data_IF_175909803098
#
_entry.id   IF_175909803098
#
_cell.length_a   1.000
_cell.length_b   1.000
_cell.length_c   1.000
_cell.angle_alpha   90.00
_cell.angle_beta   90.00
_cell.angle_gamma   90.00
#
_symmetry.space_group_name_H-M   'P 1'
#
loop_
_entity.id
_entity.type
_entity.pdbx_description
1 polymer ?
#
# COMPACT_ATOMS: atom_id res chain seq x y z
N UNK A 1 -6.83 -8.90 3.57
CA UNK A 1 -5.03 -9.68 3.25
C UNK A 1 -4.72 -9.98 4.42
N UNK A 2 -4.68 -11.84 4.58
CA UNK A 2 -4.05 -12.71 5.31
C UNK A 2 -2.61 -12.72 4.75
N UNK A 3 -1.75 -13.39 5.92
CA UNK A 3 -0.25 -13.58 5.31
C UNK A 3 0.06 -14.58 4.18
N UNK A 4 -0.74 -14.58 4.03
CA UNK A 4 -0.51 -16.03 2.64
C UNK A 4 -0.59 -15.16 1.02
N UNK A 5 -1.28 -14.34 1.18
CA UNK A 5 -1.79 -13.49 0.33
C UNK A 5 -0.97 -12.27 -0.03
N UNK A 6 -0.34 -11.61 1.66
CA UNK A 6 0.66 -10.75 1.23
C UNK A 6 1.74 -11.14 1.04
N UNK A 7 2.54 -12.72 1.37
CA UNK A 7 3.52 -13.30 0.42
C UNK A 7 3.52 -12.96 -0.93
N UNK A 8 2.18 -13.35 -1.55
CA UNK A 8 2.26 -13.77 -2.76
C UNK A 8 1.90 -11.96 -3.85
N UNK A 9 1.60 -11.32 -2.49
CA UNK A 9 1.44 -10.00 -3.23
C UNK A 9 3.20 -9.08 -3.07
N UNK A 10 3.65 -9.51 -2.43
CA UNK A 10 4.81 -8.98 -2.15
C UNK A 10 5.81 -9.29 -3.06
N UNK A 11 5.74 -10.95 -2.98
CA UNK A 11 6.68 -11.13 -4.16
C UNK A 11 6.57 -10.84 -5.59
N UNK A 12 4.92 -10.49 -5.94
CA UNK A 12 4.77 -9.91 -7.30
C UNK A 12 5.12 -8.85 -7.55
N UNK A 13 5.16 -7.81 -6.54
CA UNK A 13 4.89 -6.51 -6.17
C UNK A 13 6.54 -6.25 -6.89
N UNK A 14 7.45 -6.65 -5.82
CA UNK A 14 8.68 -6.63 -5.80
C UNK A 14 9.69 -7.02 -7.06
N UNK A 15 8.64 -8.01 -7.93
CA UNK A 15 9.35 -8.20 -8.85
C UNK A 15 9.57 -7.32 -10.31
N UNK A 16 7.90 -6.78 -10.03
CA UNK A 16 7.65 -5.56 -10.87
C UNK A 16 8.56 -4.22 -10.77
N UNK A 17 8.86 -4.14 -9.44
CA UNK A 17 9.63 -2.66 -9.13
C UNK A 17 11.33 -3.00 -9.65
N UNK A 18 11.64 -4.02 -9.70
CA UNK A 18 12.72 -4.32 -10.09
C UNK A 18 13.42 -4.28 -11.54
N UNK A 19 12.40 -4.98 -11.82
CA UNK A 19 12.49 -5.24 -13.84
C UNK A 19 12.26 -3.88 -14.45
N UNK A 20 11.02 -3.31 -13.66
CA UNK A 20 10.41 -2.05 -14.40
C UNK A 20 10.99 -0.54 -13.89
N UNK A 21 12.01 -0.48 -12.91
CA UNK A 21 12.40 1.07 -12.17
C UNK A 21 10.76 1.67 -11.99
N UNK A 22 9.45 0.75 -11.76
CA UNK A 22 8.49 1.54 -10.80
C UNK A 22 8.71 2.36 -10.01
N UNK A 23 8.41 3.87 -10.30
CA UNK A 23 8.35 4.91 -8.85
C UNK A 23 7.27 5.06 -8.36
N UNK A 24 6.23 4.52 -8.62
CA UNK A 24 4.18 4.72 -7.89
C UNK A 24 4.17 3.63 -7.85
N UNK A 25 3.65 3.50 -6.86
CA UNK A 25 2.74 1.88 -6.59
C UNK A 25 1.81 3.05 -6.07
N UNK A 26 0.56 2.31 -6.66
CA UNK A 26 -0.92 2.38 -6.04
C UNK A 26 -1.40 1.49 -5.62
N UNK A 27 -1.93 1.40 -3.90
CA UNK A 27 -2.57 0.02 -3.87
C UNK A 27 -3.98 0.48 -3.52
N UNK A 28 -4.87 -0.02 -4.33
CA UNK A 28 -6.17 -0.11 -4.64
C UNK A 28 -7.32 -0.79 -3.26
N UNK A 29 -7.87 0.12 -2.37
CA UNK A 29 -8.69 -0.89 -0.99
C UNK A 29 -10.10 -0.71 -1.11
N UNK A 30 -10.49 -0.55 -2.69
CA UNK A 30 -11.75 -0.69 -2.65
C UNK A 30 -12.63 -1.97 -2.50
N UNK A 31 -11.96 -3.64 -2.57
CA UNK A 31 -12.01 -4.20 -2.10
C UNK A 31 -11.74 -4.88 -0.76
N UNK A 32 -11.27 -4.12 -0.31
CA UNK A 32 -10.38 -4.59 1.13
C UNK A 32 -11.37 -3.68 2.07
N UNK A 33 -11.54 -4.53 3.56
CA UNK A 33 -12.26 -4.08 4.16
C UNK A 33 -11.64 -4.32 5.53
N UNK A 34 -10.52 -5.00 5.64
CA UNK A 34 -9.66 -5.30 6.89
C UNK A 34 -8.17 -5.74 6.49
N UNK A 35 -7.40 -5.62 7.10
CA UNK A 35 -5.54 -5.82 7.05
C UNK A 35 -4.81 -6.10 8.49
N UNK A 36 -4.01 -6.68 8.27
CA UNK A 36 -3.56 -7.47 9.63
C UNK A 36 -1.89 -6.90 9.50
N UNK A 37 -1.27 -7.21 10.56
CA UNK A 37 0.51 -6.58 10.27
C UNK A 37 0.97 -7.12 8.85
N UNK A 38 0.53 -8.30 8.41
CA UNK A 38 1.37 -8.98 7.27
C UNK A 38 1.23 -7.91 6.12
N UNK A 39 -0.35 -7.41 6.09
CA UNK A 39 -0.74 -6.44 4.66
C UNK A 39 0.07 -5.42 5.23
N UNK A 40 0.28 -4.66 6.29
CA UNK A 40 0.47 -3.11 6.70
C UNK A 40 2.49 -3.65 6.50
N UNK A 41 2.87 -4.60 6.47
CA UNK A 41 4.17 -4.58 6.22
C UNK A 41 4.54 -4.90 4.80
N UNK A 42 3.66 -5.56 3.91
CA UNK A 42 3.88 -5.20 2.39
C UNK A 42 3.40 -3.88 1.79
N UNK A 43 2.64 -2.81 2.31
CA UNK A 43 2.92 -1.81 2.00
C UNK A 43 4.38 -0.91 2.60
N UNK A 44 4.37 -0.99 3.97
CA UNK A 44 5.72 -0.96 4.06
C UNK A 44 7.17 -0.69 3.60
N UNK A 45 7.29 -2.45 2.89
CA UNK A 45 8.18 -2.91 2.39
C UNK A 45 8.12 -2.32 0.60
N UNK A 46 7.08 -1.75 0.29
CA UNK A 46 6.79 -1.68 -1.21
C UNK A 46 7.65 -0.15 -1.33
N UNK A 47 6.82 0.78 0.13
CA UNK A 47 7.33 2.29 0.17
C UNK A 47 8.99 2.11 0.40
N UNK A 48 9.76 1.36 0.99
CA UNK A 48 11.07 1.30 1.23
C UNK A 48 11.69 1.39 -0.30
N UNK A 49 11.45 0.23 -0.97
CA UNK A 49 11.87 0.04 -2.58
C UNK A 49 11.76 1.54 -3.14
N UNK A 50 10.35 1.86 -3.46
CA UNK A 50 10.04 2.47 -4.25
C UNK A 50 10.61 4.20 -3.57
N UNK A 51 10.86 4.66 -2.40
CA UNK A 51 11.20 5.56 -1.76
C UNK A 51 12.78 5.54 -2.07
N UNK A 52 13.77 4.60 -2.02
CA UNK A 52 15.08 4.40 -2.83
C UNK A 52 15.17 4.51 -4.22
N UNK A 53 14.20 4.49 -4.86
CA UNK A 53 14.24 5.02 -6.16
C UNK A 53 13.79 6.28 -6.64
N UNK A 54 13.04 7.34 -5.24
CA UNK A 54 13.04 8.51 -5.29
C UNK A 54 11.47 8.43 -5.61
N UNK A 55 10.59 7.60 -6.10
CA UNK A 55 9.41 7.29 -5.94
C UNK A 55 8.42 7.46 -4.93
N UNK A 56 7.14 7.32 -4.82
CA UNK A 56 6.12 7.43 -3.50
C UNK A 56 5.20 6.31 -3.87
N UNK A 57 3.96 5.88 -2.74
CA UNK A 57 2.81 5.50 -2.77
C UNK A 57 1.65 5.52 -2.28
N UNK A 58 1.15 5.43 -3.09
CA UNK A 58 -0.58 5.95 -3.07
C UNK A 58 -1.45 5.14 -2.34
N UNK A 59 -2.34 5.37 -1.70
CA UNK A 59 -3.33 4.72 -1.21
C UNK A 59 -4.82 5.06 -1.73
N UNK A 60 -5.48 4.09 -2.77
CA UNK A 60 -6.66 4.72 -3.21
C UNK A 60 -7.67 4.16 -2.96
N UNK A 61 -8.90 4.52 -2.50
CA UNK A 61 -10.62 3.61 -2.48
C UNK A 61 -10.59 3.23 -0.59
N UNK A 62 -9.84 3.59 0.14
CA UNK A 62 -9.86 2.76 1.63
C UNK A 62 -11.29 3.71 1.80
N UNK A 63 -11.95 2.45 2.62
CA UNK A 63 -12.82 3.23 3.45
C UNK A 63 -12.93 3.40 4.60
N UNK A 64 -13.96 4.31 5.22
CA UNK A 64 -13.57 4.52 6.78
C UNK A 64 -13.08 3.55 7.83
N UNK A 65 -13.28 2.65 7.97
CA UNK A 65 -12.61 1.28 8.16
C UNK A 65 -11.03 1.08 7.75
N UNK A 66 -11.12 1.28 6.46
CA UNK A 66 -9.55 0.92 6.28
C UNK A 66 -8.70 2.01 6.84
N UNK A 67 -9.61 3.51 6.21
CA UNK A 67 -8.16 4.30 6.53
C UNK A 67 -8.05 4.82 7.76
N UNK A 68 -9.03 4.20 8.89
CA UNK A 68 -8.91 4.23 10.46
C UNK A 68 -8.00 2.97 11.02
N UNK A 69 -7.54 1.81 10.11
CA UNK A 69 -6.40 1.19 10.00
C UNK A 69 -4.87 1.35 9.42
N UNK A 70 -5.04 1.96 8.28
CA UNK A 70 -4.07 2.67 8.04
C UNK A 70 -3.35 3.79 8.81
N UNK A 71 -4.27 4.41 9.46
CA UNK A 71 -3.73 5.63 10.73
C UNK A 71 -3.43 5.13 11.89
N UNK A 72 -4.09 4.07 12.18
CA UNK A 72 -3.32 3.67 13.32
C UNK A 72 -2.14 2.52 13.70
N UNK A 73 -1.84 2.28 12.12
CA UNK A 73 -0.66 1.71 12.14
C UNK A 73 0.59 2.67 11.82
N UNK A 74 -0.04 4.18 11.41
CA UNK A 74 1.51 4.91 11.00
C UNK A 74 1.53 5.09 9.43
N UNK A 75 0.90 4.17 8.95
CA UNK A 75 1.61 4.43 7.37
C UNK A 75 1.29 5.16 7.03
N UNK A 76 0.22 6.06 7.07
CA UNK A 76 -0.47 7.54 6.61
C UNK A 76 0.40 8.76 6.58
N UNK A 77 1.86 8.03 7.40
CA UNK A 77 2.60 9.37 7.57
C UNK A 77 3.58 9.67 6.53
N UNK A 78 3.61 7.79 5.72
CA UNK A 78 4.74 7.52 4.57
C UNK A 78 4.05 7.96 3.61
N UNK A 79 3.08 6.98 3.21
CA UNK A 79 2.47 7.04 2.02
C UNK A 79 1.52 8.35 1.84
N UNK A 80 0.93 8.80 0.89
CA UNK A 80 -0.05 9.57 -0.03
C UNK A 80 -1.79 8.90 0.25
N UNK A 81 -2.56 9.25 0.79
CA UNK A 81 -3.96 9.20 0.72
C UNK A 81 -4.31 9.62 -0.75
N UNK A 82 -5.37 9.16 -0.99
CA UNK A 82 -6.29 9.85 -2.05
C UNK A 82 -7.99 9.66 -1.85
N UNK A 83 -8.09 10.74 -1.43
CA UNK A 83 -9.74 10.92 -1.60
C UNK A 83 -9.99 11.61 -1.94
N UNK A 84 -11.57 10.85 -2.52
CA UNK A 84 -12.14 11.20 -3.75
C UNK A 84 -13.12 12.61 -2.89
N UNK A 85 -13.09 13.76 -3.39
CA UNK A 85 -14.31 14.63 -3.02
C UNK A 85 -15.55 14.39 -3.74
N UNK A 86 -16.82 13.76 -2.76
CA UNK A 86 -18.05 13.85 -3.05
C UNK A 86 -18.49 15.71 -3.22
N UNK A 87 -18.19 15.97 -4.72
CA UNK A 87 -19.41 17.27 -4.87
C UNK A 87 -20.75 17.46 -4.60
#
# INVERSE_FOLDING_TARGET
MDHHNAEEIRKGADKLIEENHIKCVIFDFQETNFMDSSGIGVIMGRYKMVYLLGGEVWAVHANERMKKILTMSGVTKIIQMYEEETI
#
